data_IF_291983781368
#
_entry.id   IF_291983781368
#
_cell.length_a   1.000
_cell.length_b   1.000
_cell.length_c   1.000
_cell.angle_alpha   90.00
_cell.angle_beta   90.00
_cell.angle_gamma   90.00
#
_symmetry.space_group_name_H-M   'P 1'
#
loop_
_entity.id
_entity.type
_entity.pdbx_description
1 polymer ?
#
# COMPACT_ATOMS: atom_id res chain seq x y z
N UNK A 1 -4.64 24.21 -2.52
CA UNK A 1 -5.26 25.43 -3.26
C UNK A 1 -6.05 26.52 -2.57
N UNK A 2 -5.86 27.58 -3.21
CA UNK A 2 -6.68 28.61 -2.64
C UNK A 2 -7.37 29.12 -3.61
N UNK A 3 -9.05 28.75 -3.03
CA UNK A 3 -9.64 28.91 -4.13
C UNK A 3 -10.62 30.16 -4.22
N UNK A 4 -11.20 30.76 -5.46
CA UNK A 4 -11.83 31.69 -5.66
C UNK A 4 -12.82 32.03 -6.98
N UNK A 5 -14.11 32.12 -6.07
CA UNK A 5 -14.94 32.81 -7.30
C UNK A 5 -15.95 33.73 -7.61
N UNK A 6 -16.25 34.17 -8.72
CA UNK A 6 -16.50 35.25 -8.84
C UNK A 6 -15.80 36.58 -8.10
N UNK A 7 -14.25 36.37 -7.74
CA UNK A 7 -13.51 37.28 -7.47
C UNK A 7 -13.75 37.22 -5.88
N UNK A 8 -14.46 36.53 -5.32
CA UNK A 8 -14.49 35.94 -4.07
C UNK A 8 -14.23 35.07 -3.37
N UNK A 9 -12.97 35.28 -2.61
CA UNK A 9 -12.01 34.01 -1.50
C UNK A 9 -13.06 33.00 -0.82
N UNK A 10 -12.85 31.44 -1.23
CA UNK A 10 -13.77 30.36 -1.03
C UNK A 10 -12.91 29.85 0.33
N UNK A 11 -12.27 30.23 0.38
CA UNK A 11 -11.13 29.77 1.90
C UNK A 11 -9.93 28.73 0.48
N UNK A 12 -8.93 27.83 1.95
CA UNK A 12 -7.87 26.60 1.21
C UNK A 12 -8.67 25.57 0.99
N UNK A 13 -8.22 25.34 -0.22
CA UNK A 13 -8.72 23.35 -0.29
C UNK A 13 -7.55 22.48 -0.48
N UNK A 14 -7.72 21.46 -0.30
CA UNK A 14 -6.74 20.59 -0.65
C UNK A 14 -6.90 20.04 -2.26
N UNK A 15 -5.83 20.12 -2.78
CA UNK A 15 -5.62 18.85 -4.08
C UNK A 15 -5.21 17.48 -3.76
N UNK A 16 -6.47 16.71 -4.35
CA UNK A 16 -6.10 14.58 -3.97
C UNK A 16 -6.05 14.56 -5.20
N UNK A 17 -5.48 13.64 -5.71
CA UNK A 17 -5.23 12.46 -6.91
C UNK A 17 -6.85 11.66 -6.72
N UNK A 18 -7.59 11.76 -7.49
CA UNK A 18 -8.40 9.96 -6.50
C UNK A 18 -7.92 8.83 -6.85
N UNK A 19 -7.92 7.97 -6.42
CA UNK A 19 -7.43 6.50 -6.26
C UNK A 19 -8.16 5.73 -7.44
N UNK A 20 -7.73 6.34 -8.62
CA UNK A 20 -8.22 5.64 -10.10
C UNK A 20 -6.96 5.25 -10.51
N UNK A 21 -7.29 5.07 -12.36
CA UNK A 21 -6.46 4.51 -13.02
C UNK A 21 -5.44 5.79 -13.21
N UNK A 22 -6.01 6.99 -13.54
CA UNK A 22 -5.38 8.60 -13.67
C UNK A 22 -4.00 7.98 -12.93
N UNK A 23 -4.08 8.21 -11.72
CA UNK A 23 -2.59 7.99 -11.26
C UNK A 23 -1.86 7.14 -11.85
N UNK A 24 -1.66 6.14 -12.50
CA UNK A 24 -0.92 5.66 -13.05
C UNK A 24 -1.05 5.29 -14.16
N UNK A 25 -1.55 6.26 -15.30
CA UNK A 25 -1.87 5.87 -16.52
C UNK A 25 -2.66 5.10 -17.16
N UNK A 26 -3.48 4.22 -16.24
CA UNK A 26 -3.84 3.35 -16.98
C UNK A 26 -4.83 2.94 -17.32
N UNK A 27 -5.88 2.44 -18.31
CA UNK A 27 -7.02 2.46 -19.06
C UNK A 27 -6.92 1.80 -20.07
N UNK A 28 -5.65 0.76 -20.39
CA UNK A 28 -5.45 0.04 -21.91
C UNK A 28 -5.46 -1.66 -21.50
N UNK A 29 -4.90 -1.69 -20.93
CA UNK A 29 -4.83 -3.16 -20.45
C UNK A 29 -5.93 -3.68 -19.55
N UNK A 30 -5.92 -5.27 -20.52
CA UNK A 30 -7.38 -5.71 -19.29
C UNK A 30 -7.04 -6.65 -18.22
N UNK A 31 -6.07 -6.64 -17.48
CA UNK A 31 -5.72 -6.65 -16.41
C UNK A 31 -5.31 -5.92 -15.05
N UNK A 32 -5.36 -4.43 -15.68
CA UNK A 32 -5.10 -3.15 -14.55
C UNK A 32 -6.02 -3.14 -13.63
N UNK A 33 -4.86 -2.88 -12.65
CA UNK A 33 -5.79 -3.27 -11.28
C UNK A 33 -5.50 -2.04 -10.27
N UNK A 34 -6.13 -1.73 -9.61
CA UNK A 34 -5.74 -0.95 -8.23
C UNK A 34 -6.92 -1.57 -7.12
N UNK A 35 -5.89 -1.83 -5.97
CA UNK A 35 -7.44 -1.92 -4.90
C UNK A 35 -6.17 -0.77 -3.39
N UNK A 36 -6.99 -0.47 -2.75
CA UNK A 36 -6.21 -0.15 -1.11
C UNK A 36 -6.42 -1.28 0.00
N UNK A 37 -5.66 -1.10 0.95
CA UNK A 37 -5.61 -1.75 2.04
C UNK A 37 -6.20 -1.00 3.12
N UNK A 38 -7.61 -1.07 3.29
CA UNK A 38 -8.15 -0.18 4.59
C UNK A 38 -7.97 -0.17 5.64
N UNK A 39 -7.96 -1.61 6.14
CA UNK A 39 -8.70 -2.38 7.38
C UNK A 39 -6.93 -2.61 8.21
N UNK A 40 -7.07 -2.45 9.23
CA UNK A 40 -5.78 -4.02 9.58
C UNK A 40 -6.67 -5.01 9.89
N UNK A 41 -6.03 -5.73 9.28
CA UNK A 41 -6.65 -6.92 9.11
C UNK A 41 -5.39 -8.32 8.74
N UNK A 42 -5.24 -9.49 8.71
CA UNK A 42 -4.06 -10.37 8.79
C UNK A 42 -4.04 -10.31 6.79
N UNK A 43 -5.03 -10.15 5.86
CA UNK A 43 -5.21 -10.12 4.71
C UNK A 43 -4.13 -8.85 4.33
N UNK A 44 -4.18 -7.59 5.27
CA UNK A 44 -3.88 -6.83 4.72
C UNK A 44 -2.11 -6.75 5.00
N UNK A 45 -1.45 -7.39 5.98
CA UNK A 45 -0.46 -7.85 7.20
C UNK A 45 0.13 -9.23 5.90
N UNK A 46 -0.28 -9.33 4.64
CA UNK A 46 -0.25 -10.69 3.95
C UNK A 46 -0.13 -12.18 4.97
N UNK A 47 -0.85 -12.43 5.36
CA UNK A 47 -0.66 -13.58 6.41
C UNK A 47 -1.83 -14.34 6.15
N UNK A 48 -3.08 -14.02 5.86
CA UNK A 48 -4.22 -14.72 5.71
C UNK A 48 -4.66 -14.22 3.94
N UNK A 49 -5.21 -15.62 3.14
CA UNK A 49 -6.07 -15.42 2.05
C UNK A 49 -7.24 -14.54 2.15
N UNK A 50 -7.87 -13.71 1.13
CA UNK A 50 -8.97 -13.20 0.83
C UNK A 50 -10.43 -14.31 -0.05
N UNK A 51 -11.24 -14.49 0.25
CA UNK A 51 -12.33 -14.73 -0.29
C UNK A 51 -13.19 -14.00 -0.72
N UNK A 52 -12.97 -12.47 -0.78
CA UNK A 52 -13.58 -11.48 -1.47
C UNK A 52 -12.85 -9.94 -1.52
N UNK A 53 -12.91 -9.05 -2.39
CA UNK A 53 -12.73 -8.09 -2.19
C UNK A 53 -13.79 -7.02 -1.08
N UNK A 54 -13.52 -6.10 -0.61
CA UNK A 54 -13.97 -5.27 0.47
C UNK A 54 -12.71 -4.72 1.66
N UNK A 55 -13.20 -4.50 2.79
CA UNK A 55 -12.41 -3.15 3.31
C UNK A 55 -11.01 -3.89 3.75
N UNK A 56 -10.80 -4.77 3.47
CA UNK A 56 -9.50 -5.75 3.72
C UNK A 56 -8.78 -5.06 2.46
N UNK A 57 -9.36 -5.26 0.82
CA UNK A 57 -8.58 -4.81 0.55
C UNK A 57 -9.78 -4.31 -0.99
N UNK A 58 -10.24 -3.08 -0.71
CA UNK A 58 -11.24 -2.31 -1.29
C UNK A 58 -10.74 -2.17 -2.91
N UNK A 59 -11.33 -2.09 -4.22
CA UNK A 59 -11.28 -2.19 -5.25
C UNK A 59 -11.45 -0.75 -5.74
N UNK A 60 -10.76 -0.23 -6.15
CA UNK A 60 -10.62 1.14 -6.52
C UNK A 60 -10.49 1.39 -8.06
N UNK A 61 -10.04 0.40 -8.89
CA UNK A 61 -9.67 0.55 -10.22
C UNK A 61 -9.40 -1.21 -10.48
N UNK A 62 -10.24 -1.18 -11.78
CA UNK A 62 -9.96 -2.80 -12.91
C UNK A 62 -11.02 -2.43 -14.24
N UNK A 63 -11.18 -2.46 -14.84
CA UNK A 63 -11.30 -2.13 -16.60
C UNK A 63 -12.93 -2.93 -16.70
N UNK A 64 -13.11 -3.92 -15.82
CA UNK A 64 -14.09 -4.86 -15.76
C UNK A 64 -14.59 -4.94 -14.24
N UNK A 65 -15.27 -4.49 -13.68
CA UNK A 65 -15.21 -4.22 -12.17
C UNK A 65 -16.72 -5.43 -12.19
N UNK A 66 -17.11 -5.91 -12.83
CA UNK A 66 -18.11 -7.34 -13.05
C UNK A 66 -17.50 -9.05 -12.66
N UNK A 67 -16.39 -8.71 -13.22
CA UNK A 67 -15.33 -9.78 -13.42
C UNK A 67 -13.77 -9.73 -13.13
N UNK A 68 -13.96 -9.43 -11.55
CA UNK A 68 -12.76 -9.38 -10.51
C UNK A 68 -12.14 -10.52 -9.66
N UNK A 69 -13.06 -11.46 -9.91
CA UNK A 69 -12.23 -12.90 -9.45
C UNK A 69 -10.86 -13.31 -9.89
N UNK A 70 -10.36 -12.89 -10.58
CA UNK A 70 -9.29 -12.57 -10.87
C UNK A 70 -7.94 -11.85 -10.14
N UNK A 71 -8.53 -10.74 -9.96
CA UNK A 71 -8.00 -9.82 -8.50
C UNK A 71 -7.73 -10.78 -7.41
N UNK A 72 -8.91 -11.50 -6.85
CA UNK A 72 -8.77 -12.13 -5.46
C UNK A 72 -7.81 -13.43 -6.30
N UNK A 73 -7.72 -13.86 -7.10
CA UNK A 73 -6.95 -14.90 -7.30
C UNK A 73 -5.44 -14.85 -7.03
N UNK A 74 -4.94 -13.36 -7.84
CA UNK A 74 -3.82 -12.86 -8.36
C UNK A 74 -2.90 -12.46 -6.71
N UNK A 75 -4.49 -12.10 -5.52
CA UNK A 75 -3.70 -11.39 -4.55
C UNK A 75 -3.54 -12.61 -3.54
N UNK A 76 -4.13 -13.57 -3.56
CA UNK A 76 -4.44 -14.62 -2.86
C UNK A 76 -2.83 -15.67 -3.66
N UNK A 77 -2.30 -15.41 -4.84
CA UNK A 77 -1.09 -16.41 -5.36
C UNK A 77 -0.12 -15.08 -4.78
N UNK A 78 -0.20 -14.03 -4.75
CA UNK A 78 0.94 -13.27 -3.91
C UNK A 78 0.93 -13.68 -2.68
N UNK A 79 0.11 -12.93 -1.46
CA UNK A 79 0.02 -13.48 -0.13
C UNK A 79 0.60 -15.32 0.26
N UNK A 80 0.16 -15.99 -0.55
CA UNK A 80 0.21 -17.41 -0.40
C UNK A 80 2.33 -17.64 -0.58
N UNK A 81 2.35 -17.31 -1.49
CA UNK A 81 3.91 -17.30 -2.01
C UNK A 81 5.02 -16.54 -0.90
N UNK A 82 4.41 -15.04 -0.19
CA UNK A 82 4.93 -14.85 0.67
C UNK A 82 4.51 -15.54 1.92
N UNK A 83 3.69 -16.17 2.32
CA UNK A 83 4.00 -16.82 3.30
C UNK A 83 4.29 -18.07 3.59
N UNK A 84 5.00 -18.66 2.14
CA UNK A 84 5.56 -19.87 2.11
C UNK A 84 7.24 -19.64 1.88
N UNK A 85 7.36 -18.60 1.53
CA UNK A 85 8.92 -17.90 1.43
C UNK A 85 9.69 -17.62 2.04
N UNK A 86 9.99 -17.55 3.73
CA UNK A 86 10.78 -16.71 4.99
C UNK A 86 11.83 -17.56 4.80
N UNK A 87 12.39 -17.06 3.75
CA UNK A 87 14.10 -17.41 3.20
C UNK A 87 14.96 -16.17 2.54
N UNK A 88 15.99 -16.42 2.73
CA UNK A 88 16.75 -15.31 2.63
C UNK A 88 17.02 -15.66 0.86
N UNK A 89 16.25 -16.38 0.16
CA UNK A 89 15.83 -16.38 -1.32
C UNK A 89 14.51 -16.00 -1.70
N UNK A 90 13.70 -15.58 -1.10
CA UNK A 90 12.41 -14.76 -1.06
C UNK A 90 12.11 -14.30 -2.37
N UNK A 91 13.12 -13.03 -2.11
CA UNK A 91 13.09 -12.18 -3.80
C UNK A 91 12.81 -13.10 -4.91
N UNK A 92 13.38 -13.82 -4.86
CA UNK A 92 13.15 -15.10 -6.82
C UNK A 92 12.03 -15.43 -6.92
N UNK A 93 11.02 -15.82 -5.69
CA UNK A 93 9.64 -16.41 -5.75
C UNK A 93 8.77 -15.31 -5.66
N UNK A 94 8.82 -14.63 -4.65
CA UNK A 94 7.77 -13.20 -4.53
C UNK A 94 7.86 -12.43 -5.39
N UNK A 95 8.93 -12.17 -5.84
CA UNK A 95 9.18 -10.93 -7.33
C UNK A 95 9.00 -11.91 -8.35
N UNK A 96 8.49 -12.75 -8.64
CA UNK A 96 7.49 -13.46 -9.62
C UNK A 96 6.17 -12.43 -9.73
N UNK A 97 5.57 -12.47 -8.44
CA UNK A 97 4.19 -11.57 -8.38
C UNK A 97 4.12 -10.15 -7.71
N UNK A 98 5.49 -9.85 -6.92
CA UNK A 98 5.42 -8.34 -6.40
C UNK A 98 7.03 -7.50 -7.09
N UNK A 99 6.54 -6.66 -7.07
CA UNK A 99 7.67 -5.96 -7.67
C UNK A 99 8.43 -5.41 -6.62
N UNK A 100 9.79 -6.04 -6.70
CA UNK A 100 10.41 -6.28 -5.31
C UNK A 100 11.48 -4.61 -4.97
N UNK A 101 11.40 -3.81 -5.82
CA UNK A 101 11.85 -2.92 -5.95
C UNK A 101 10.77 -1.83 -5.25
N UNK A 102 9.94 -1.69 -5.75
CA UNK A 102 8.77 -0.50 -5.50
C UNK A 102 8.25 -1.66 -3.52
N UNK A 103 8.05 -2.28 -3.40
CA UNK A 103 8.54 -3.07 -2.19
C UNK A 103 9.52 -2.56 -1.06
N UNK A 104 10.77 -2.39 -1.68
CA UNK A 104 11.70 -1.67 -0.70
C UNK A 104 11.95 0.12 -0.47
N UNK A 105 11.42 0.32 -1.78
CA UNK A 105 11.02 1.55 -1.51
C UNK A 105 10.56 2.24 -1.11
N UNK A 106 8.72 1.36 -0.74
CA UNK A 106 8.08 1.84 0.13
C UNK A 106 8.20 1.56 1.07
N UNK A 107 8.96 0.62 1.80
CA UNK A 107 9.52 0.46 3.32
C UNK A 107 10.54 1.22 3.73
N UNK A 108 11.63 1.82 2.71
CA UNK A 108 12.35 2.68 3.22
C UNK A 108 11.56 4.23 2.94
N UNK A 109 10.36 4.29 2.27
CA UNK A 109 9.59 5.60 2.47
C UNK A 109 9.05 6.04 3.60
N UNK A 110 8.26 4.28 4.28
CA UNK A 110 7.44 4.09 5.35
C UNK A 110 8.67 4.90 6.64
N UNK A 111 9.53 4.22 6.24
CA UNK A 111 10.92 4.66 7.93
C UNK A 111 10.80 6.09 7.77
N UNK A 112 11.54 6.52 6.37
CA UNK A 112 11.74 8.08 6.69
C UNK A 112 10.84 8.73 7.06
N UNK A 113 9.74 8.62 6.97
CA UNK A 113 8.15 9.93 7.42
C UNK A 113 7.66 8.88 8.60
N UNK A 114 8.11 8.09 8.82
CA UNK A 114 7.41 7.38 9.68
C UNK A 114 6.21 7.06 9.85
N UNK A 115 5.35 6.84 8.26
CA UNK A 115 4.68 6.52 8.40
C UNK A 115 4.16 4.68 8.77
N UNK A 116 3.65 4.83 10.30
CA UNK A 116 3.80 3.50 10.96
C UNK A 116 2.48 2.71 10.39
N UNK A 117 1.49 3.25 10.16
CA UNK A 117 0.60 3.03 10.02
C UNK A 117 0.65 2.30 8.02
N UNK A 118 1.10 2.70 7.63
CA UNK A 118 1.29 2.32 5.72
C UNK A 118 2.06 0.83 5.73
N UNK A 119 2.36 0.51 7.26
CA UNK A 119 2.78 -1.12 7.56
C UNK A 119 1.94 -1.89 7.59
N UNK A 120 0.57 -1.71 7.49
CA UNK A 120 -0.24 -2.38 8.00
C UNK A 120 -1.88 -2.47 6.91
N UNK A 121 -1.39 -0.74 6.93
CA UNK A 121 -3.48 -0.49 6.22
C UNK A 121 -2.39 0.79 5.20
N UNK A 122 -3.24 1.70 4.83
CA UNK A 122 -3.00 3.05 4.25
C UNK A 122 -2.05 2.76 2.72
N UNK A 123 -2.47 1.84 1.94
CA UNK A 123 -1.65 1.81 1.08
C UNK A 123 -2.06 0.91 -0.12
N UNK A 124 -1.67 1.79 -1.57
CA UNK A 124 -2.61 0.61 -2.57
C UNK A 124 -1.45 -0.39 -2.90
N UNK A 125 -2.26 -1.28 -3.58
CA UNK A 125 -1.59 -1.98 -4.54
C UNK A 125 -1.82 -1.95 -5.97
N UNK A 126 -1.45 -1.72 -7.05
CA UNK A 126 -1.61 -1.70 -8.15
C UNK A 126 -0.91 -2.72 -9.00
N UNK A 127 -1.35 -3.06 -10.01
CA UNK A 127 -0.78 -3.98 -11.04
C UNK A 127 -1.11 -3.83 -13.02
N UNK A 128 -0.54 -4.13 -13.98
CA UNK A 128 -0.42 -3.45 -14.86
C UNK A 128 -0.93 -4.81 -15.97
N UNK A 129 -0.29 -6.00 -15.18
CA UNK A 129 -0.77 -7.40 -16.02
C UNK A 129 -1.33 -8.05 -15.35
N UNK A 130 -2.03 -8.20 -14.18
CA UNK A 130 -2.90 -9.19 -12.86
C UNK A 130 -1.78 -9.49 -12.32
N UNK A 131 -0.45 -9.75 -12.72
CA UNK A 131 0.61 -11.04 -12.10
C UNK A 131 1.09 -9.54 -11.08
N UNK A 132 1.88 -8.54 -11.13
CA UNK A 132 3.33 -8.24 -10.75
C UNK A 132 2.21 -7.09 -10.09
N UNK A 133 1.92 -7.14 -8.80
CA UNK A 133 1.67 -5.91 -8.17
C UNK A 133 2.88 -4.92 -7.77
N UNK A 134 2.68 -3.97 -7.66
CA UNK A 134 3.27 -2.49 -6.84
C UNK A 134 2.96 -1.92 -5.54
N UNK A 135 3.56 -1.10 -4.96
CA UNK A 135 3.12 -0.46 -3.65
C UNK A 135 3.27 0.72 -3.99
N UNK A 136 2.41 1.56 -3.58
CA UNK A 136 2.05 2.91 -3.88
C UNK A 136 1.55 3.58 -2.63
N UNK A 137 1.98 4.91 -1.47
CA UNK A 137 1.74 5.26 -0.77
C UNK A 137 0.19 6.07 -0.89
N UNK A 138 0.01 5.88 0.50
CA UNK A 138 -1.53 6.51 0.16
C UNK A 138 -2.32 7.04 1.71
N UNK A 139 -3.22 7.78 1.93
CA UNK A 139 -3.67 8.34 3.66
C UNK A 139 -2.48 8.33 4.37
N UNK A 140 -1.52 9.84 4.12
CA UNK A 140 -0.28 10.11 4.66
C UNK A 140 -0.88 11.06 6.01
N UNK A 141 -1.66 11.04 6.30
CA UNK A 141 -2.08 11.93 7.52
C UNK A 141 -1.16 11.88 9.03
N UNK A 142 -1.14 10.44 9.19
CA UNK A 142 -0.24 10.21 10.41
C UNK A 142 1.23 9.84 10.09
N UNK A 143 2.11 10.61 9.35
CA UNK A 143 3.06 11.16 8.79
C UNK A 143 3.99 11.78 9.96
N UNK A 144 5.61 11.78 9.83
CA UNK A 144 6.33 13.04 10.65
C UNK A 144 6.28 13.12 12.55
N UNK A 145 5.75 11.88 12.86
CA UNK A 145 5.05 11.80 14.37
C UNK A 145 3.93 12.38 14.83
N UNK A 146 3.27 12.70 14.09
CA UNK A 146 1.80 13.17 14.05
C UNK A 146 0.99 11.56 14.17
N UNK A 147 -0.06 11.66 15.06
CA UNK A 147 -1.00 10.41 14.86
C UNK A 147 -2.19 11.46 14.98
N UNK A 148 -3.58 10.11 14.59
CA UNK A 148 -4.46 10.56 14.00
C UNK A 148 -5.34 11.52 14.28
N UNK A 149 -5.18 11.70 15.69
CA UNK A 149 -6.16 12.56 16.23
C UNK A 149 -5.52 14.46 16.77
N UNK A 150 -4.38 14.36 15.81
CA UNK A 150 -3.54 15.40 15.72
C UNK A 150 -2.65 15.25 16.78
N UNK A 151 -2.35 14.94 17.67
CA UNK A 151 -1.21 14.60 18.26
C UNK A 151 -0.02 14.90 18.52
N UNK A 152 1.43 14.97 18.62
CA UNK A 152 2.61 14.58 18.07
C UNK A 152 2.84 13.00 18.82
N UNK A 153 3.16 12.19 18.35
CA UNK A 153 3.58 11.33 19.40
C UNK A 153 5.47 10.77 19.48
N UNK A 154 6.25 11.39 18.66
CA UNK A 154 7.50 11.01 18.47
C UNK A 154 8.07 12.25 18.83
N UNK A 155 9.11 12.62 19.97
CA UNK A 155 9.96 13.67 19.95
C UNK A 155 10.82 14.14 18.39
N UNK A 156 10.95 15.05 18.05
CA UNK A 156 11.95 14.97 16.76
C UNK A 156 13.42 14.48 16.69
N UNK A 157 13.92 13.79 17.97
CA UNK A 157 15.19 13.16 18.20
C UNK A 157 15.29 11.86 18.16
N UNK A 158 13.47 11.40 18.13
CA UNK A 158 13.41 9.47 18.31
C UNK A 158 12.92 9.56 16.63
N UNK A 159 13.94 8.66 16.21
CA UNK A 159 13.55 7.98 15.28
C UNK A 159 12.55 6.78 15.84
N UNK A 160 11.54 6.40 15.01
CA UNK A 160 10.21 5.85 15.01
C UNK A 160 11.14 3.84 15.14
N UNK A 161 11.20 3.02 16.23
CA UNK A 161 11.98 1.78 15.84
C UNK A 161 10.72 1.14 15.27
N UNK A 162 11.20 0.27 14.57
CA UNK A 162 10.53 -1.13 13.39
C UNK A 162 9.66 -1.68 14.63
N UNK A 163 9.81 -1.75 16.25
CA UNK A 163 9.23 -2.82 16.97
C UNK A 163 7.65 -1.71 17.12
N UNK A 164 7.33 -0.55 16.64
CA UNK A 164 6.62 0.02 17.62
C UNK A 164 5.09 -0.29 17.07
N UNK A 165 4.94 -0.96 15.76
CA UNK A 165 3.27 -1.47 15.25
C UNK A 165 3.94 -3.12 14.53
N UNK A 166 2.53 -3.48 14.31
CA UNK A 166 1.96 -4.75 13.28
C UNK A 166 2.90 -4.29 11.66
N UNK A 167 4.00 -5.39 11.72
CA UNK A 167 4.26 -4.89 10.23
C UNK A 167 4.04 -6.39 9.30
N UNK A 168 3.36 -5.69 8.16
CA UNK A 168 3.26 -6.74 7.26
C UNK A 168 4.29 -8.04 6.58
N UNK A 169 4.41 -8.81 6.46
CA UNK A 169 5.11 -10.35 6.13
C UNK A 169 5.95 -9.72 5.37
N UNK A 170 5.88 -9.18 4.28
CA UNK A 170 6.49 -8.77 3.26
C UNK A 170 7.58 -7.78 3.81
N UNK A 171 7.07 -7.14 4.37
CA UNK A 171 8.29 -5.73 5.16
C UNK A 171 8.92 -6.14 6.43
N UNK A 172 8.30 -7.18 6.73
CA UNK A 172 9.18 -8.46 7.69
C UNK A 172 10.14 -9.04 6.96
N UNK A 173 10.44 -9.77 5.81
CA UNK A 173 11.29 -10.31 4.72
C UNK A 173 12.20 -9.51 4.30
N UNK A 174 11.88 -7.76 4.14
CA UNK A 174 12.77 -7.03 3.91
C UNK A 174 13.56 -6.59 4.75
N UNK A 175 13.18 -6.47 5.88
CA UNK A 175 14.14 -6.22 7.08
C UNK A 175 14.80 -7.06 7.73
N UNK A 176 14.45 -8.19 7.69
CA UNK A 176 14.95 -9.01 8.06
C UNK A 176 16.13 -9.81 6.81
N UNK A 177 16.50 -9.83 5.59
CA UNK A 177 17.17 -9.87 4.69
C UNK A 177 17.90 -8.88 3.67
N UNK A 178 17.09 -7.89 3.51
CA UNK A 178 17.66 -6.68 2.63
C UNK A 178 18.28 -5.81 3.74
N UNK A 179 18.25 -5.75 4.55
CA UNK A 179 19.06 -4.85 5.20
C UNK A 179 20.65 -3.76 5.11
N UNK A 180 21.07 -4.89 4.64
CA UNK A 180 22.43 -4.38 4.53
C UNK A 180 22.20 -3.35 2.99
#
# INVERSE_FOLDING_TARGET
IMLVINDIYQGLYSFNIPKDKWMFGMGTGEKECIVSAEEHSNATLFAETITQLGPQFELEYAKDENNTQWVIDSLNTLITTILNNDNANYKEEVGKYMDIDSAIDYYIYTCLISHTDGRAKNFLLHTFDGVKWGFTAYDMDTVFGNHFDGTAYYKADVFPTFSYYVVSKIMNLIYKYDKE
#
